data_IF_798649695653
#
_entry.id   IF_798649695653
#
_cell.length_a   1.000
_cell.length_b   1.000
_cell.length_c   1.000
_cell.angle_alpha   90.00
_cell.angle_beta   90.00
_cell.angle_gamma   90.00
#
_symmetry.space_group_name_H-M   'P 1'
#
loop_
_entity.id
_entity.type
_entity.pdbx_description
1 polymer ?
#
# COMPACT_ATOMS: atom_id res chain seq x y z
N UNK A 1 -90.49 -36.88 -5.19
CA UNK A 1 -89.80 -37.25 -6.66
C UNK A 1 -89.97 -36.80 -7.76
N UNK A 2 -88.66 -36.69 -8.83
CA UNK A 2 -88.80 -35.72 -9.98
C UNK A 2 -88.58 -34.16 -10.16
N UNK A 3 -87.44 -33.70 -9.92
CA UNK A 3 -86.78 -32.69 -10.53
C UNK A 3 -86.87 -33.00 -11.75
N UNK A 4 -87.53 -32.34 -13.12
CA UNK A 4 -87.11 -31.87 -14.21
C UNK A 4 -86.96 -30.02 -14.35
N UNK A 5 -85.44 -29.37 -15.10
CA UNK A 5 -85.98 -28.60 -15.24
C UNK A 5 -84.60 -28.31 -16.77
N UNK A 6 -85.67 -28.32 -17.68
CA UNK A 6 -84.48 -27.93 -18.99
C UNK A 6 -83.84 -26.72 -19.34
N UNK A 7 -82.49 -26.65 -19.74
CA UNK A 7 -82.14 -25.76 -20.66
C UNK A 7 -82.35 -24.25 -21.39
N UNK A 8 -82.23 -23.25 -21.19
CA UNK A 8 -81.93 -22.09 -22.07
C UNK A 8 -80.81 -21.52 -21.88
N UNK A 9 -80.25 -21.38 -22.90
CA UNK A 9 -78.59 -20.82 -23.12
C UNK A 9 -78.83 -19.33 -23.43
N UNK A 10 -77.57 -18.60 -22.81
CA UNK A 10 -76.80 -17.85 -23.18
C UNK A 10 -75.22 -17.16 -23.24
N UNK A 11 -74.16 -16.78 -24.45
CA UNK A 11 -73.24 -17.16 -24.61
C UNK A 11 -72.49 -15.77 -23.85
N UNK A 12 -71.18 -15.81 -23.49
CA UNK A 12 -70.60 -14.96 -23.38
C UNK A 12 -68.59 -15.12 -23.79
N UNK A 13 -68.65 -14.58 -24.76
CA UNK A 13 -67.13 -14.43 -25.65
C UNK A 13 -65.95 -14.40 -24.26
N UNK A 14 -65.13 -14.76 -24.32
CA UNK A 14 -64.07 -15.07 -23.34
C UNK A 14 -62.71 -14.55 -24.57
N UNK A 15 -62.70 -13.24 -25.06
CA UNK A 15 -61.63 -12.54 -25.49
C UNK A 15 -60.34 -12.40 -24.09
N UNK A 16 -59.45 -13.00 -23.32
CA UNK A 16 -58.94 -13.20 -22.84
C UNK A 16 -57.64 -12.43 -23.69
N UNK A 17 -57.38 -11.36 -23.87
CA UNK A 17 -56.33 -10.00 -24.11
C UNK A 17 -55.05 -10.73 -23.56
N UNK A 18 -54.27 -11.47 -23.83
CA UNK A 18 -52.70 -12.11 -22.87
C UNK A 18 -52.13 -10.08 -22.32
N UNK A 19 -52.32 -10.02 -20.83
CA UNK A 19 -51.88 -8.91 -20.00
C UNK A 19 -50.54 -8.44 -20.55
N UNK A 20 -49.80 -7.93 -21.54
CA UNK A 20 -48.84 -7.81 -21.78
C UNK A 20 -47.75 -7.24 -20.76
N UNK A 21 -47.04 -7.84 -19.68
CA UNK A 21 -46.69 -7.70 -18.28
C UNK A 21 -45.41 -6.96 -18.88
N UNK A 22 -45.56 -5.84 -18.68
CA UNK A 22 -44.74 -4.51 -19.18
C UNK A 22 -43.87 -4.86 -18.18
N UNK A 23 -42.31 -4.90 -19.12
CA UNK A 23 -40.99 -5.08 -18.65
C UNK A 23 -40.97 -3.36 -17.66
N UNK A 24 -40.67 -3.58 -16.57
CA UNK A 24 -40.44 -2.45 -15.48
C UNK A 24 -39.34 -1.30 -16.32
N UNK A 25 -39.88 -0.29 -16.41
CA UNK A 25 -38.86 0.66 -17.30
C UNK A 25 -37.30 1.08 -16.59
N UNK A 26 -37.07 0.28 -15.94
CA UNK A 26 -36.07 0.20 -15.06
C UNK A 26 -35.78 -0.76 -14.35
N UNK A 27 -34.53 -1.52 -13.94
CA UNK A 27 -34.69 -2.37 -12.56
C UNK A 27 -33.92 -1.73 -11.62
N UNK A 28 -34.57 -2.81 -9.93
CA UNK A 28 -34.32 -1.96 -9.14
C UNK A 28 -33.10 -1.61 -8.90
N UNK A 29 -32.73 -1.64 -7.68
CA UNK A 29 -31.34 -1.38 -7.38
C UNK A 29 -30.83 -2.78 -7.13
N UNK A 30 -31.26 -3.82 -6.45
CA UNK A 30 -31.30 -5.53 -6.19
C UNK A 30 -31.14 -5.54 -7.14
N UNK A 31 -32.36 -5.55 -8.29
CA UNK A 31 -31.93 -6.21 -9.48
C UNK A 31 -31.02 -6.41 -10.36
N UNK A 32 -30.52 -4.65 -10.31
CA UNK A 32 -29.20 -4.38 -10.69
C UNK A 32 -28.03 -5.01 -10.52
N UNK A 33 -27.92 -5.08 -9.18
CA UNK A 33 -26.68 -5.86 -8.83
C UNK A 33 -26.54 -7.38 -9.06
N UNK A 34 -28.25 -7.68 -8.84
CA UNK A 34 -27.93 -9.07 -9.78
C UNK A 34 -27.98 -9.56 -11.13
N UNK A 35 -28.26 -8.77 -11.90
CA UNK A 35 -27.35 -8.87 -13.33
C UNK A 35 -26.17 -8.21 -13.10
N UNK A 36 -25.37 -7.82 -12.38
CA UNK A 36 -23.88 -7.69 -12.33
C UNK A 36 -23.19 -9.12 -11.30
N UNK A 37 -24.01 -9.28 -10.72
CA UNK A 37 -23.77 -11.16 -9.79
C UNK A 37 -24.03 -12.29 -11.01
N UNK A 38 -24.87 -11.98 -12.04
CA UNK A 38 -25.39 -12.86 -12.52
C UNK A 38 -23.76 -13.09 -14.10
N UNK A 39 -23.48 -11.15 -14.49
CA UNK A 39 -21.84 -11.47 -15.68
C UNK A 39 -20.63 -11.84 -14.47
N UNK A 40 -21.04 -11.69 -13.92
CA UNK A 40 -19.92 -12.53 -13.10
C UNK A 40 -19.65 -13.97 -12.85
N UNK A 41 -20.95 -14.66 -12.89
CA UNK A 41 -20.94 -15.86 -12.32
C UNK A 41 -21.00 -16.59 -13.98
N UNK A 42 -21.29 -15.61 -15.19
CA UNK A 42 -21.53 -16.30 -16.42
C UNK A 42 -20.77 -15.70 -17.34
N UNK A 43 -19.24 -15.85 -17.48
CA UNK A 43 -18.35 -15.10 -18.21
C UNK A 43 -18.78 -14.99 -19.75
N UNK A 44 -19.50 -16.15 -20.08
CA UNK A 44 -19.81 -16.33 -21.69
C UNK A 44 -21.17 -15.75 -22.28
N UNK A 45 -22.41 -15.43 -20.89
CA UNK A 45 -23.10 -14.40 -21.40
C UNK A 45 -22.87 -12.94 -21.09
N UNK A 46 -22.43 -12.49 -20.59
CA UNK A 46 -21.87 -11.02 -20.34
C UNK A 46 -22.96 -9.97 -21.46
N UNK A 47 -22.35 -10.23 -22.94
CA UNK A 47 -23.22 -8.77 -23.26
C UNK A 47 -24.46 -9.35 -23.51
N UNK A 48 -24.99 -10.79 -23.28
CA UNK A 48 -26.57 -11.10 -23.00
C UNK A 48 -27.11 -10.26 -22.04
N UNK A 49 -26.56 -10.43 -20.59
CA UNK A 49 -26.95 -9.77 -19.73
C UNK A 49 -27.15 -8.41 -19.94
N UNK A 50 -25.49 -7.66 -20.44
CA UNK A 50 -25.88 -6.48 -20.78
C UNK A 50 -26.55 -6.00 -21.34
N UNK A 51 -27.50 -6.58 -22.24
CA UNK A 51 -28.45 -6.75 -23.25
C UNK A 51 -29.55 -6.62 -22.40
N UNK A 52 -29.67 -7.52 -21.36
CA UNK A 52 -30.93 -7.09 -20.46
C UNK A 52 -31.26 -6.35 -19.68
N UNK A 53 -30.23 -5.27 -19.08
CA UNK A 53 -30.04 -4.11 -18.41
C UNK A 53 -30.76 -3.37 -19.24
N UNK A 54 -31.61 -2.32 -18.91
CA UNK A 54 -32.36 -0.96 -19.83
C UNK A 54 -31.82 -0.37 -19.96
N UNK A 55 -31.57 0.47 -21.62
CA UNK A 55 -30.88 1.71 -21.85
C UNK A 55 -30.68 2.75 -20.58
N UNK A 56 -32.13 3.37 -20.49
CA UNK A 56 -31.71 4.20 -18.71
C UNK A 56 -30.89 4.33 -18.16
N UNK A 57 -30.38 2.86 -17.79
CA UNK A 57 -29.44 2.50 -16.61
C UNK A 57 -27.86 2.34 -17.46
N UNK A 58 -27.79 2.11 -18.59
CA UNK A 58 -26.20 1.66 -19.13
C UNK A 58 -26.09 2.70 -20.16
N UNK A 59 -26.50 4.00 -19.91
CA UNK A 59 -27.01 5.06 -21.72
C UNK A 59 -25.12 5.21 -22.09
N UNK A 60 -24.49 5.31 -21.12
CA UNK A 60 -23.68 5.95 -21.55
C UNK A 60 -21.96 4.91 -21.43
N UNK A 61 -22.41 3.56 -21.00
CA UNK A 61 -21.10 2.54 -20.76
C UNK A 61 -21.42 1.78 -21.99
N UNK A 62 -20.08 1.55 -22.60
CA UNK A 62 -19.89 0.27 -24.44
C UNK A 62 -20.03 -0.76 -23.72
N UNK A 63 -20.54 -1.58 -24.82
CA UNK A 63 -20.31 -3.10 -24.29
C UNK A 63 -19.20 -4.05 -23.95
N UNK A 64 -17.93 -3.12 -24.43
CA UNK A 64 -17.21 -3.59 -23.93
C UNK A 64 -15.78 -3.27 -22.73
N UNK A 65 -16.56 -1.91 -22.50
CA UNK A 65 -16.44 -1.32 -20.75
C UNK A 65 -17.08 -2.24 -20.17
N UNK A 66 -18.29 -2.51 -19.98
CA UNK A 66 -19.13 -3.61 -19.40
C UNK A 66 -18.18 -5.09 -19.05
N UNK A 67 -17.77 -5.53 -20.89
CA UNK A 67 -17.11 -6.59 -20.57
C UNK A 67 -15.64 -7.03 -19.75
N UNK A 68 -14.91 -5.44 -19.91
CA UNK A 68 -13.61 -5.87 -18.93
C UNK A 68 -13.92 -5.28 -17.29
N UNK A 69 -14.68 -4.69 -16.98
CA UNK A 69 -15.30 -4.23 -16.42
C UNK A 69 -15.60 -5.60 -15.24
N UNK A 70 -16.54 -6.47 -16.08
CA UNK A 70 -17.05 -7.43 -15.49
C UNK A 70 -15.91 -8.83 -14.92
N UNK A 71 -15.42 -8.66 -16.01
CA UNK A 71 -14.03 -9.51 -16.36
C UNK A 71 -13.01 -9.62 -14.73
N UNK A 72 -12.77 -7.96 -15.14
CA UNK A 72 -11.87 -7.19 -13.49
C UNK A 72 -12.60 -8.35 -12.29
N UNK A 73 -13.68 -7.46 -11.84
CA UNK A 73 -14.91 -7.72 -10.79
C UNK A 73 -14.62 -9.73 -10.79
N UNK A 74 -14.96 -9.87 -11.48
CA UNK A 74 -14.46 -11.94 -11.42
C UNK A 74 -13.32 -12.44 -11.08
N UNK A 75 -12.38 -11.55 -10.85
CA UNK A 75 -11.00 -11.58 -10.32
C UNK A 75 -10.68 -11.68 -9.37
N UNK A 76 -11.96 -10.98 -8.17
CA UNK A 76 -12.10 -10.84 -7.00
C UNK A 76 -12.82 -11.91 -6.99
N UNK A 77 -13.54 -12.63 -6.98
CA UNK A 77 -14.21 -13.84 -6.54
C UNK A 77 -13.60 -15.32 -6.55
N UNK A 78 -13.66 -15.89 -5.60
CA UNK A 78 -12.83 -17.25 -6.22
C UNK A 78 -14.14 -17.94 -5.90
N UNK A 79 -14.98 -17.64 -6.00
CA UNK A 79 -16.66 -18.77 -5.66
C UNK A 79 -17.31 -17.67 -6.56
N UNK A 80 -18.12 -18.43 -7.30
CA UNK A 80 -19.77 -18.21 -7.47
C UNK A 80 -20.85 -16.95 -6.33
N UNK A 81 -20.71 -15.49 -6.91
CA UNK A 81 -21.87 -14.98 -6.13
C UNK A 81 -23.43 -15.84 -5.81
N UNK A 82 -23.72 -16.32 -4.25
CA UNK A 82 -24.91 -16.50 -4.28
C UNK A 82 -25.74 -16.03 -3.67
N UNK A 83 -25.15 -14.91 -2.42
CA UNK A 83 -25.70 -13.64 -1.95
C UNK A 83 -25.76 -12.51 -2.49
N UNK A 84 -26.55 -11.39 -2.38
CA UNK A 84 -26.53 -10.15 -2.09
C UNK A 84 -27.16 -9.57 -1.11
N UNK A 85 -26.23 -8.88 -0.23
CA UNK A 85 -26.58 -8.04 0.96
C UNK A 85 -26.34 -6.74 0.37
N UNK A 86 -27.29 -5.77 1.14
CA UNK A 86 -27.11 -3.95 0.99
C UNK A 86 -26.21 -3.99 2.30
N UNK A 87 -25.39 -2.80 1.73
CA UNK A 87 -24.70 -2.81 2.73
C UNK A 87 -25.24 -1.15 3.53
N UNK A 88 -25.55 -1.06 4.54
CA UNK A 88 -25.87 0.13 5.33
C UNK A 88 -25.17 1.13 5.14
N UNK A 89 -25.83 2.11 5.65
CA UNK A 89 -25.32 3.66 5.59
C UNK A 89 -24.15 3.81 6.52
N UNK A 90 -24.37 3.05 8.35
CA UNK A 90 -23.07 2.99 9.12
C UNK A 90 -22.04 2.66 8.43
N UNK A 91 -21.90 1.31 7.61
CA UNK A 91 -20.88 0.76 6.92
C UNK A 91 -20.35 1.67 5.71
N UNK A 92 -21.42 2.14 5.42
CA UNK A 92 -21.22 2.88 3.88
C UNK A 92 -20.36 3.96 3.44
N UNK A 93 -20.47 4.88 5.03
CA UNK A 93 -19.91 6.25 4.87
C UNK A 93 -18.78 5.66 5.18
N UNK A 94 -18.32 5.37 6.01
CA UNK A 94 -16.26 4.97 5.95
C UNK A 94 -15.48 4.38 4.83
N UNK A 95 -16.36 3.33 4.12
CA UNK A 95 -16.00 2.81 2.71
C UNK A 95 -15.85 4.37 1.29
N UNK A 96 -16.87 4.94 1.44
CA UNK A 96 -16.76 6.30 0.71
C UNK A 96 -16.42 7.70 1.39
N UNK A 97 -16.32 7.54 2.19
CA UNK A 97 -15.35 8.63 2.97
C UNK A 97 -13.61 8.62 2.49
N UNK A 98 -13.36 8.19 2.18
CA UNK A 98 -12.01 8.30 1.26
C UNK A 98 -12.08 8.19 -0.25
N UNK A 99 -13.32 8.27 -1.16
CA UNK A 99 -13.15 8.25 -2.11
C UNK A 99 -13.52 9.71 -2.30
N UNK A 100 -12.39 10.60 -3.48
CA UNK A 100 -12.27 11.53 -3.85
C UNK A 100 -13.51 12.08 -4.33
N UNK A 101 -13.74 11.14 -5.54
CA UNK A 101 -14.53 11.51 -6.97
C UNK A 101 -16.75 11.05 -6.08
N UNK A 102 -16.67 10.69 -5.01
CA UNK A 102 -17.51 9.98 -5.29
C UNK A 102 -18.41 10.88 -3.97
N UNK A 103 -18.24 11.78 -3.02
CA UNK A 103 -18.48 12.46 -2.30
C UNK A 103 -19.66 13.32 -2.41
N UNK A 104 -19.81 13.47 -3.27
CA UNK A 104 -21.05 14.05 -3.96
C UNK A 104 -22.45 13.37 -4.71
N UNK A 105 -22.15 12.08 -5.13
CA UNK A 105 -23.24 11.30 -5.58
C UNK A 105 -23.57 10.42 -4.89
N UNK A 106 -24.68 10.19 -5.21
CA UNK A 106 -26.02 9.25 -4.19
C UNK A 106 -25.00 7.34 -4.46
N UNK A 107 -25.33 6.80 -3.76
CA UNK A 107 -24.43 5.47 -3.85
C UNK A 107 -25.36 4.53 -2.71
N UNK A 108 -25.37 3.37 -4.00
CA UNK A 108 -25.38 2.06 -2.74
C UNK A 108 -24.40 1.25 -2.70
N UNK A 109 -24.25 0.15 -1.68
CA UNK A 109 -23.19 -0.42 -1.68
C UNK A 109 -24.06 -1.58 -1.66
N UNK A 110 -23.63 -3.01 -1.94
CA UNK A 110 -23.78 -4.41 -1.88
C UNK A 110 -22.36 -5.65 -1.47
N UNK A 111 -22.33 -6.43 -0.87
CA UNK A 111 -21.33 -7.02 -0.11
C UNK A 111 -22.29 -8.52 -1.16
N UNK A 112 -20.99 -8.94 -2.14
CA UNK A 112 -21.20 -10.01 -3.31
C UNK A 112 -20.73 -11.22 -2.23
N UNK A 113 -21.60 -12.01 -1.96
CA UNK A 113 -21.33 -13.55 -0.61
C UNK A 113 -21.70 -14.56 -1.42
N UNK A 114 -20.63 -15.21 -1.09
CA UNK A 114 -20.77 -16.88 -1.75
C UNK A 114 -20.62 -17.47 -0.74
N UNK A 115 -21.35 -19.05 -0.93
CA UNK A 115 -21.57 -19.87 0.12
C UNK A 115 -20.16 -20.84 -0.33
N UNK A 116 -18.88 -20.63 0.07
CA UNK A 116 -18.00 -21.88 -0.38
C UNK A 116 -19.07 -23.64 0.30
N UNK A 117 -18.10 -24.69 -0.40
CA UNK A 117 -18.78 -25.91 0.20
C UNK A 117 -17.33 -26.83 0.52
N UNK A 118 -16.75 -25.97 1.81
CA UNK A 118 -15.36 -27.05 1.85
C UNK A 118 -16.20 -28.58 2.09
N UNK A 119 -15.50 -29.89 1.92
CA UNK A 119 -15.60 -30.92 2.55
C UNK A 119 -16.98 -31.31 2.19
N UNK A 120 -17.87 -30.65 1.21
CA UNK A 120 -19.40 -31.01 0.87
C UNK A 120 -20.39 -30.69 2.19
N UNK A 121 -19.54 -30.00 2.78
CA UNK A 121 -20.72 -28.98 4.00
C UNK A 121 -20.72 -27.44 3.40
N UNK A 122 -21.79 -26.70 3.70
CA UNK A 122 -21.85 -25.39 3.38
C UNK A 122 -21.14 -24.77 4.40
N UNK A 123 -20.11 -23.98 4.23
CA UNK A 123 -19.63 -23.26 5.00
C UNK A 123 -20.19 -21.47 5.34
N UNK A 124 -19.66 -20.75 6.14
CA UNK A 124 -20.13 -19.84 6.30
C UNK A 124 -20.33 -18.58 5.43
N UNK A 125 -21.14 -17.81 4.60
CA UNK A 125 -20.72 -16.85 3.97
C UNK A 125 -19.54 -16.06 3.58
N UNK A 126 -18.90 -15.74 2.32
CA UNK A 126 -17.74 -15.36 2.56
C UNK A 126 -18.21 -14.25 1.64
N UNK A 127 -17.81 -12.99 2.37
CA UNK A 127 -17.61 -11.43 1.13
C UNK A 127 -15.95 -11.81 -0.05
N UNK A 128 -16.97 -12.28 -1.25
CA UNK A 128 -16.30 -12.24 -2.44
C UNK A 128 -15.72 -10.60 -2.93
N UNK A 129 -17.08 -9.70 -2.80
CA UNK A 129 -16.37 -8.31 -3.28
C UNK A 129 -17.28 -7.31 -2.55
N UNK A 130 -17.15 -5.89 -2.80
CA UNK A 130 -17.99 -4.78 -2.73
C UNK A 130 -18.47 -4.49 -4.26
N UNK A 131 -19.60 -4.02 -4.09
CA UNK A 131 -20.56 -3.34 -5.48
C UNK A 131 -20.67 -1.89 -5.03
N UNK A 132 -20.42 -1.24 -5.75
CA UNK A 132 -21.03 0.09 -5.57
C UNK A 132 -21.75 0.34 -6.38
N UNK A 133 -22.87 1.11 -6.79
CA UNK A 133 -24.13 1.64 -7.99
C UNK A 133 -24.35 3.27 -7.49
N UNK A 134 -24.82 3.65 -8.85
CA UNK A 134 -24.95 5.13 -8.07
C UNK A 134 -26.44 5.12 -8.19
N UNK A 135 -27.26 6.21 -7.63
CA UNK A 135 -28.74 6.18 -7.87
C UNK A 135 -28.64 8.29 -8.29
N UNK A 136 -29.61 7.86 -9.14
CA UNK A 136 -29.72 9.16 -10.13
C UNK A 136 -31.18 10.03 -8.89
N UNK A 137 -31.37 11.37 -9.37
CA UNK A 137 -32.27 12.06 -7.99
C UNK A 137 -33.76 12.01 -8.04
N UNK A 138 -33.73 11.03 -9.25
CA UNK A 138 -34.99 10.89 -9.54
C UNK A 138 -35.15 9.10 -8.28
N UNK A 139 -33.94 8.39 -7.89
CA UNK A 139 -34.07 7.69 -7.13
C UNK A 139 -33.41 6.19 -7.90
N UNK A 140 -33.51 6.34 -9.18
CA UNK A 140 -33.44 5.27 -10.31
C UNK A 140 -31.42 5.10 -10.31
N UNK A 141 -31.36 3.55 -9.87
CA UNK A 141 -30.46 3.09 -9.92
C UNK A 141 -29.80 2.82 -11.39
N UNK A 142 -28.37 3.11 -11.45
CA UNK A 142 -27.49 3.47 -12.88
C UNK A 142 -26.05 2.39 -12.65
N UNK A 143 -25.73 2.26 -13.84
CA UNK A 143 -24.11 1.98 -14.18
C UNK A 143 -23.85 3.43 -14.77
N UNK A 144 -22.69 4.09 -13.27
CA UNK A 144 -21.76 5.13 -14.17
C UNK A 144 -20.88 4.93 -15.16
N UNK A 145 -20.73 5.30 -16.12
CA UNK A 145 -19.48 5.43 -16.97
C UNK A 145 -18.42 6.01 -16.51
N UNK A 146 -18.08 7.11 -15.64
CA UNK A 146 -17.03 7.54 -15.20
C UNK A 146 -16.70 6.65 -13.86
N UNK A 147 -16.83 6.22 -12.79
CA UNK A 147 -16.45 5.05 -12.30
C UNK A 147 -15.59 3.56 -12.87
N UNK A 148 -16.50 3.15 -13.77
CA UNK A 148 -16.08 1.98 -14.35
C UNK A 148 -14.60 2.33 -15.34
N UNK A 149 -14.72 3.59 -15.87
CA UNK A 149 -14.10 3.92 -16.73
C UNK A 149 -12.57 4.34 -15.98
N UNK A 150 -12.84 4.79 -14.77
CA UNK A 150 -11.44 4.74 -13.67
C UNK A 150 -10.73 3.55 -13.72
N UNK A 151 -11.57 2.79 -13.56
CA UNK A 151 -11.03 1.42 -12.46
C UNK A 151 -10.67 0.86 -13.56
N UNK A 152 -11.04 0.96 -15.20
CA UNK A 152 -10.45 -0.10 -16.29
C UNK A 152 -9.17 0.83 -16.64
N UNK A 153 -8.77 2.13 -16.24
CA UNK A 153 -7.70 2.86 -16.55
C UNK A 153 -6.94 2.61 -15.42
N UNK A 154 -7.09 2.05 -13.99
CA UNK A 154 -6.36 1.79 -12.94
C UNK A 154 -5.96 0.63 -13.31
N UNK A 155 -6.97 -0.19 -14.03
CA UNK A 155 -6.14 -1.81 -14.35
C UNK A 155 -5.55 -1.60 -15.53
N UNK A 156 -5.47 -1.08 -16.58
CA UNK A 156 -5.06 -0.81 -17.42
C UNK A 156 -3.16 -0.32 -17.18
N UNK A 157 -3.52 -0.17 -16.38
CA UNK A 157 -2.32 0.90 -15.65
C UNK A 157 -1.40 0.06 -14.68
N UNK A 158 -2.17 -0.90 -14.01
CA UNK A 158 -1.73 -2.08 -13.41
C UNK A 158 -1.09 -3.17 -14.28
N UNK A 159 -1.98 -3.18 -15.45
CA UNK A 159 -1.32 -4.24 -16.63
C UNK A 159 0.18 -3.95 -16.74
N UNK A 160 0.41 -2.41 -17.36
CA UNK A 160 1.57 -2.34 -17.75
C UNK A 160 2.69 -2.40 -16.88
N UNK A 161 2.44 -1.95 -15.38
CA UNK A 161 3.49 -2.41 -14.08
C UNK A 161 3.55 -3.34 -13.92
N UNK A 162 2.91 -4.19 -13.91
CA UNK A 162 3.39 -5.77 -13.79
C UNK A 162 3.95 -6.19 -14.49
N UNK A 163 3.75 -6.42 -16.48
CA UNK A 163 3.97 -6.59 -17.47
C UNK A 163 5.71 -6.01 -17.90
N UNK A 164 6.04 -4.73 -16.81
CA UNK A 164 7.06 -4.18 -16.71
C UNK A 164 7.96 -5.35 -15.87
N UNK A 165 7.71 -5.32 -14.87
CA UNK A 165 8.08 -6.47 -13.87
C UNK A 165 8.57 -7.38 -14.15
N UNK A 166 7.23 -8.74 -15.33
CA UNK A 166 7.52 -9.99 -15.51
C UNK A 166 8.84 -9.43 -16.70
N UNK A 167 8.82 -8.83 -17.28
CA UNK A 167 9.66 -8.93 -18.42
C UNK A 167 10.81 -8.20 -18.10
N UNK A 168 11.65 -7.81 -16.90
CA UNK A 168 12.23 -7.13 -16.05
C UNK A 168 12.90 -5.64 -17.08
N UNK A 169 11.81 -4.95 -17.84
CA UNK A 169 12.13 -3.68 -17.95
C UNK A 169 12.04 -2.62 -17.12
N UNK A 170 13.17 -2.79 -16.89
CA UNK A 170 14.02 -1.32 -16.10
C UNK A 170 13.32 -0.24 -16.55
N UNK A 171 13.36 0.52 -17.82
CA UNK A 171 13.04 1.49 -18.26
C UNK A 171 11.81 2.04 -17.87
N UNK A 172 10.53 0.80 -18.80
CA UNK A 172 9.27 1.13 -18.59
C UNK A 172 9.01 1.46 -17.00
N UNK A 173 9.07 0.12 -16.37
CA UNK A 173 8.58 0.32 -14.72
C UNK A 173 9.05 1.61 -14.07
N UNK A 174 10.90 2.39 -14.76
CA UNK A 174 10.96 3.47 -14.12
C UNK A 174 9.91 4.79 -14.94
N UNK A 175 9.58 4.76 -16.01
CA UNK A 175 8.26 5.76 -16.22
C UNK A 175 6.81 5.74 -15.52
N UNK A 176 6.50 4.30 -14.85
CA UNK A 176 5.26 4.11 -14.14
C UNK A 176 5.47 4.83 -12.79
N UNK A 177 6.92 4.95 -12.17
CA UNK A 177 7.11 4.83 -11.26
C UNK A 177 7.29 6.41 -10.73
N UNK A 178 6.67 7.01 -9.60
CA UNK A 178 6.37 8.43 -9.37
C UNK A 178 7.46 8.44 -7.91
N UNK A 179 8.10 9.49 -8.28
CA UNK A 179 9.41 9.95 -6.82
C UNK A 179 9.11 11.30 -6.83
N UNK A 180 9.57 11.90 -5.34
CA UNK A 180 9.58 13.17 -4.92
C UNK A 180 10.53 14.00 -5.57
N UNK A 181 11.52 13.26 -5.93
CA UNK A 181 13.08 13.78 -6.61
C UNK A 181 11.99 13.81 -8.08
N UNK A 182 12.75 14.93 -8.91
CA UNK A 182 12.51 15.15 -10.35
C UNK A 182 13.55 14.18 -11.10
N UNK A 183 13.95 13.17 -10.50
CA UNK A 183 15.66 12.40 -10.67
C UNK A 183 14.72 11.42 -11.63
N UNK A 184 15.54 11.32 -12.67
CA UNK A 184 15.36 9.82 -13.61
C UNK A 184 16.18 9.12 -13.53
N UNK A 185 17.59 9.01 -12.69
CA UNK A 185 18.65 8.14 -12.09
C UNK A 185 17.59 7.72 -10.81
N UNK A 186 16.55 8.10 -9.76
CA UNK A 186 16.43 7.81 -8.85
C UNK A 186 14.99 6.73 -9.31
N UNK A 187 14.39 7.43 -10.35
CA UNK A 187 13.63 6.53 -11.06
C UNK A 187 13.93 4.91 -11.49
N UNK A 188 15.17 5.04 -11.82
CA UNK A 188 15.64 4.13 -12.12
C UNK A 188 16.37 3.10 -11.38
N UNK A 189 16.20 3.71 -10.32
CA UNK A 189 17.46 3.03 -9.28
C UNK A 189 16.00 2.65 -8.23
N UNK A 190 15.05 3.45 -8.57
CA UNK A 190 13.34 2.21 -7.26
C UNK A 190 13.41 1.13 -8.34
N UNK A 191 13.70 1.56 -9.72
CA UNK A 191 13.11 0.30 -10.58
C UNK A 191 13.76 -0.83 -10.47
N UNK A 192 14.96 -0.90 -10.18
CA UNK A 192 16.23 -2.02 -10.03
C UNK A 192 15.82 -2.54 -8.91
N UNK A 193 15.28 -2.07 -7.88
CA UNK A 193 15.40 -2.19 -6.56
C UNK A 193 13.89 -2.94 -6.42
N UNK A 194 12.58 -2.79 -7.22
CA UNK A 194 11.18 -3.39 -7.52
C UNK A 194 11.38 -4.47 -8.83
N UNK A 195 12.38 -4.66 -9.30
CA UNK A 195 12.52 -6.07 -9.78
C UNK A 195 13.38 -6.50 -9.17
N UNK A 196 14.17 -6.24 -8.41
CA UNK A 196 15.33 -7.25 -7.17
C UNK A 196 14.43 -7.56 -6.56
N UNK A 197 13.73 -7.24 -5.77
CA UNK A 197 12.72 -7.44 -4.73
C UNK A 197 11.82 -8.36 -5.47
N UNK A 198 10.64 -7.87 -6.29
CA UNK A 198 9.73 -9.18 -7.11
C UNK A 198 10.62 -10.50 -7.36
N UNK A 199 11.85 -10.48 -7.90
CA UNK A 199 12.26 -11.58 -8.59
C UNK A 199 12.76 -12.80 -7.03
N UNK A 200 13.49 -11.99 -6.15
CA UNK A 200 13.36 -12.28 -4.94
C UNK A 200 12.77 -12.82 -4.28
N UNK A 201 11.19 -12.27 -3.67
CA UNK A 201 10.51 -12.35 -2.84
C UNK A 201 9.22 -12.63 -2.62
N UNK A 202 8.89 -12.08 -4.54
CA UNK A 202 7.54 -12.39 -4.83
C UNK A 202 6.92 -13.54 -5.06
N UNK A 203 6.15 -14.35 -4.27
CA UNK A 203 6.55 -16.30 -4.87
C UNK A 203 5.43 -16.36 -5.73
N UNK A 204 4.54 -15.21 -6.51
CA UNK A 204 3.49 -15.48 -7.48
C UNK A 204 4.19 -14.45 -8.51
N UNK A 205 3.98 -15.04 -9.83
CA UNK A 205 3.75 -13.92 -11.00
C UNK A 205 2.87 -13.29 -10.84
N UNK A 206 2.88 -11.90 -11.60
CA UNK A 206 1.81 -10.67 -11.15
C UNK A 206 0.44 -11.29 -11.79
N UNK A 207 0.38 -12.12 -12.96
CA UNK A 207 -1.24 -12.65 -13.92
C UNK A 207 -1.81 -13.80 -12.53
N UNK A 208 -0.93 -14.19 -11.34
CA UNK A 208 -1.52 -15.03 -10.11
C UNK A 208 -2.10 -14.31 -9.12
N UNK A 209 -1.92 -12.66 -9.16
CA UNK A 209 -2.19 -11.53 -8.18
C UNK A 209 -3.81 -11.99 -8.13
N UNK A 210 -4.31 -12.11 -6.89
CA UNK A 210 -5.55 -11.44 -6.82
C UNK A 210 -5.77 -10.30 -6.31
N UNK A 211 -6.99 -10.21 -7.06
CA UNK A 211 -7.60 -8.55 -6.75
C UNK A 211 -8.47 -8.43 -5.74
N UNK A 212 -8.06 -7.85 -4.62
CA UNK A 212 -9.05 -8.21 -2.74
C UNK A 212 -9.87 -6.79 -2.78
N UNK A 213 -9.73 -5.76 -3.25
CA UNK A 213 -10.42 -4.76 -4.00
C UNK A 213 -10.52 -3.28 -4.98
N UNK A 214 -11.49 -3.50 -5.76
CA UNK A 214 -11.73 -2.59 -6.54
C UNK A 214 -12.50 -1.26 -6.13
N UNK A 215 -12.13 0.14 -6.64
CA UNK A 215 -13.03 1.43 -6.17
C UNK A 215 -12.62 1.91 -6.95
N UNK A 216 -13.29 3.18 -7.63
CA UNK A 216 -13.22 3.53 -8.50
C UNK A 216 -12.05 5.29 -8.80
N UNK A 217 -10.99 4.78 -7.33
CA UNK A 217 -10.01 5.55 -7.33
C UNK A 217 -8.80 4.58 -6.63
N UNK A 218 -9.11 3.06 -6.90
CA UNK A 218 -7.81 2.28 -6.25
C UNK A 218 -8.37 0.54 -6.68
N UNK A 219 -7.10 -0.37 -7.02
CA UNK A 219 -7.49 -0.93 -7.03
C UNK A 219 -6.23 -1.92 -5.87
N UNK A 220 -6.39 -2.92 -5.77
CA UNK A 220 -5.59 -3.41 -4.36
C UNK A 220 -5.57 -5.14 -4.67
N UNK A 221 -4.20 -5.53 -4.79
CA UNK A 221 -3.54 -7.23 -5.63
C UNK A 221 -3.00 -7.56 -3.67
N UNK A 222 -3.78 -8.26 -3.46
CA UNK A 222 -2.73 -9.36 -2.81
C UNK A 222 -1.85 -10.20 -3.10
N UNK A 223 -0.58 -9.96 -2.69
CA UNK A 223 0.55 -10.80 -2.82
C UNK A 223 1.01 -12.07 -2.08
N UNK A 224 1.97 -13.10 -2.09
CA UNK A 224 2.67 -13.87 -2.04
C UNK A 224 4.11 -13.35 -1.78
N UNK A 225 4.35 -13.10 -0.13
CA UNK A 225 5.49 -12.46 0.12
C UNK A 225 6.56 -13.79 0.25
N UNK A 226 7.69 -14.20 0.48
CA UNK A 226 8.58 -15.17 0.73
C UNK A 226 9.13 -14.10 1.66
N UNK A 227 9.56 -15.14 3.20
CA UNK A 227 10.14 -14.82 4.52
C UNK A 227 11.68 -14.16 4.29
N UNK A 228 12.48 -15.09 3.57
CA UNK A 228 13.59 -15.32 3.45
C UNK A 228 14.37 -15.42 1.71
N UNK A 229 15.20 -15.93 1.00
CA UNK A 229 15.94 -16.75 0.35
C UNK A 229 15.42 -18.05 0.50
N UNK A 230 15.44 -18.49 1.72
CA UNK A 230 14.58 -20.41 2.07
C UNK A 230 13.82 -20.25 1.55
N UNK A 231 12.67 -19.48 1.32
CA UNK A 231 11.82 -19.97 0.74
C UNK A 231 10.25 -20.22 1.55
N UNK A 232 10.03 -20.23 2.86
CA UNK A 232 8.87 -20.21 3.76
C UNK A 232 8.10 -18.68 3.44
N UNK A 233 7.00 -18.95 3.03
CA UNK A 233 6.15 -17.82 2.44
C UNK A 233 5.52 -17.50 4.09
N UNK A 234 5.71 -16.29 4.58
CA UNK A 234 6.00 -15.63 6.06
C UNK A 234 4.37 -14.44 5.93
N UNK A 235 4.30 -13.87 4.90
CA UNK A 235 2.82 -13.14 5.01
C UNK A 235 2.30 -12.66 3.71
N UNK A 236 0.83 -12.57 3.58
CA UNK A 236 -0.07 -11.72 2.66
C UNK A 236 0.50 -10.49 2.73
N UNK A 237 1.16 -10.20 1.31
CA UNK A 237 1.86 -8.68 1.42
C UNK A 237 0.58 -7.97 0.26
N UNK A 238 0.36 -6.50 0.85
CA UNK A 238 -0.66 -6.17 -0.72
C UNK A 238 -0.18 -4.47 -1.30
N UNK A 239 -0.37 -4.90 -2.44
CA UNK A 239 -0.10 -3.61 -3.25
C UNK A 239 -1.56 -2.75 -3.74
N UNK A 240 -0.96 -1.74 -3.74
CA UNK A 240 -2.60 -0.32 -3.86
C UNK A 240 -2.14 0.67 -4.97
N UNK A 241 -2.84 0.09 -6.14
CA UNK A 241 -2.65 1.07 -7.37
C UNK A 241 -3.96 2.65 -6.95
N UNK A 242 -3.28 3.67 -6.41
CA UNK A 242 -3.95 5.02 -6.48
C UNK A 242 -4.32 5.69 -7.59
N UNK A 243 -5.78 6.27 -7.67
CA UNK A 243 -5.74 7.40 -8.71
C UNK A 243 -5.48 8.79 -8.09
N UNK A 244 -4.59 9.30 -8.69
CA UNK A 244 -3.74 10.56 -8.48
C UNK A 244 -4.40 12.04 -9.76
N UNK A 245 -5.20 11.89 -9.37
CA UNK A 245 -5.80 13.41 -10.40
C UNK A 245 -6.78 12.56 -11.54
N UNK A 246 -7.17 13.40 -12.53
CA UNK A 246 -7.59 12.80 -14.25
C UNK A 246 -6.38 11.43 -14.39
N UNK A 247 -5.63 11.74 -14.42
CA UNK A 247 -4.19 11.14 -15.42
C UNK A 247 -3.52 10.43 -14.62
N UNK A 248 -3.22 10.67 -13.29
CA UNK A 248 -2.26 10.24 -12.51
C UNK A 248 -2.70 9.06 -11.57
N UNK A 249 -1.08 8.70 -11.47
CA UNK A 249 -1.97 6.76 -10.52
C UNK A 249 -0.76 7.02 -9.54
N UNK A 250 -0.87 6.33 -8.56
CA UNK A 250 0.39 5.91 -6.95
C UNK A 250 0.44 4.52 -6.98
N UNK A 251 1.62 4.05 -7.20
CA UNK A 251 1.75 2.64 -6.41
C UNK A 251 2.12 3.15 -5.31
N UNK A 252 1.22 1.92 -3.67
CA UNK A 252 1.95 2.18 -3.17
C UNK A 252 2.19 0.65 -2.45
N UNK A 253 3.25 0.12 -2.66
CA UNK A 253 3.62 -0.78 -2.95
C UNK A 253 4.87 -1.12 -1.51
N UNK A 254 4.81 -1.90 -0.48
CA UNK A 254 5.81 -1.77 0.36
C UNK A 254 6.95 -2.86 0.41
N UNK A 255 7.39 -2.20 -0.17
CA UNK A 255 8.86 -2.35 -0.29
C UNK A 255 10.14 -2.07 0.32
N UNK A 256 11.07 -2.78 1.31
CA UNK A 256 11.29 -2.48 2.60
C UNK A 256 12.81 -2.07 2.10
N UNK A 257 13.40 -0.73 2.64
CA UNK A 257 14.69 -0.21 2.74
C UNK A 257 15.39 -0.81 3.73
N UNK A 258 16.21 -1.33 3.63
CA UNK A 258 16.90 -1.94 4.52
C UNK A 258 18.66 -1.19 5.03
N UNK A 259 19.02 -1.04 6.43
CA UNK A 259 20.14 -0.67 6.51
C UNK A 259 20.98 -1.30 6.05
N UNK A 260 22.33 -0.68 5.51
CA UNK A 260 23.79 -1.71 4.74
C UNK A 260 24.51 -1.12 5.97
N UNK A 261 25.64 -2.19 5.82
CA UNK A 261 26.62 -2.30 6.95
C UNK A 261 27.24 -0.86 6.79
N UNK A 262 27.35 -0.32 5.54
CA UNK A 262 28.18 0.88 5.55
C UNK A 262 27.79 1.94 6.01
N UNK A 263 26.25 2.44 5.94
CA UNK A 263 25.00 2.87 6.40
C UNK A 263 25.98 3.46 8.21
N UNK A 264 26.11 2.63 8.89
CA UNK A 264 26.25 2.64 10.07
C UNK A 264 28.15 2.70 10.23
N UNK A 265 28.36 3.41 9.55
CA UNK A 265 29.93 3.51 9.62
C UNK A 265 30.39 5.07 9.32
N UNK A 266 30.84 5.99 10.01
CA UNK A 266 31.18 7.01 9.60
C UNK A 266 32.71 7.37 9.73
N UNK A 267 32.85 8.21 8.55
CA UNK A 267 33.85 9.05 8.22
C UNK A 267 34.41 9.78 8.00
N UNK A 268 35.37 10.56 8.09
CA UNK A 268 35.83 11.59 8.32
C UNK A 268 37.44 12.09 7.26
N UNK A 269 37.06 12.71 6.13
CA UNK A 269 38.95 12.90 5.26
C UNK A 269 39.19 11.58 4.92
N UNK A 270 37.79 10.61 4.86
CA UNK A 270 37.91 9.09 3.99
C UNK A 270 38.29 8.00 4.77
N UNK A 271 38.74 9.04 6.69
CA UNK A 271 39.57 7.85 7.43
C UNK A 271 37.92 7.22 8.16
N UNK A 272 37.91 6.13 8.64
CA UNK A 272 36.69 5.70 9.52
C UNK A 272 37.07 6.38 10.74
N UNK A 273 35.83 6.75 11.08
CA UNK A 273 35.87 7.40 13.04
C UNK A 273 34.77 6.99 13.44
N UNK A 274 33.75 6.14 13.33
CA UNK A 274 33.14 5.16 14.09
C UNK A 274 32.47 4.72 13.01
N UNK A 275 32.23 3.23 13.94
CA UNK A 275 31.51 1.78 13.10
C UNK A 275 29.93 1.45 14.55
N UNK A 276 28.73 1.85 13.80
CA UNK A 276 27.92 1.61 14.72
C UNK A 276 27.81 0.12 14.14
N UNK A 277 28.18 -1.00 13.65
CA UNK A 277 27.76 -1.91 13.47
C UNK A 277 28.76 -2.79 14.12
N UNK A 278 30.02 -2.47 14.99
CA UNK A 278 30.86 -3.27 15.25
C UNK A 278 30.19 -3.61 16.69
N UNK A 279 30.46 -4.54 17.74
CA UNK A 279 30.18 -5.31 18.63
C UNK A 279 31.38 -5.86 18.98
N UNK A 280 31.83 -5.71 20.36
CA UNK A 280 32.82 -6.49 21.28
C UNK A 280 31.96 -7.48 22.42
N UNK A 281 32.60 -8.59 22.03
CA UNK A 281 31.89 -9.50 22.97
C UNK A 281 30.22 -9.25 23.24
N UNK A 282 29.72 -9.12 22.40
CA UNK A 282 27.70 -8.75 22.33
C UNK A 282 27.77 -7.02 23.03
N UNK A 283 28.80 -6.14 23.03
CA UNK A 283 28.45 -5.06 23.43
C UNK A 283 28.78 -4.18 22.73
N UNK A 284 28.13 -3.25 22.19
CA UNK A 284 28.73 -2.06 21.33
C UNK A 284 29.57 -1.18 21.83
N UNK A 285 30.10 -0.71 20.40
CA UNK A 285 31.42 -0.35 20.23
C UNK A 285 31.72 1.22 21.35
N UNK A 286 32.81 0.71 22.53
CA UNK A 286 33.08 1.87 23.69
C UNK A 286 34.09 3.33 22.92
N UNK A 287 33.71 4.67 22.93
CA UNK A 287 33.63 5.38 22.45
C UNK A 287 34.59 5.92 23.66
N UNK A 288 35.81 7.03 23.58
CA UNK A 288 36.20 7.98 24.70
C UNK A 288 36.03 9.41 24.22
N UNK A 289 36.00 10.16 24.68
CA UNK A 289 36.79 11.32 24.45
C UNK A 289 37.57 11.94 23.99
N UNK A 290 38.80 11.48 24.25
CA UNK A 290 39.85 12.01 23.13
C UNK A 290 39.97 11.68 21.60
N UNK A 291 39.25 10.11 21.51
CA UNK A 291 38.90 10.04 19.99
C UNK A 291 38.24 11.21 19.45
N UNK A 292 37.30 11.75 19.76
CA UNK A 292 36.32 12.36 19.31
C UNK A 292 36.88 14.38 19.50
N UNK A 293 37.92 13.98 20.66
CA UNK A 293 38.49 15.50 20.88
C UNK A 293 39.79 15.58 19.41
N UNK A 294 39.87 14.38 19.09
CA UNK A 294 41.30 14.76 17.72
C UNK A 294 40.29 14.68 16.26
N UNK A 295 39.14 14.28 16.49
CA UNK A 295 38.35 14.40 14.80
C UNK A 295 37.68 15.66 14.95
N UNK A 296 36.52 15.58 15.98
CA UNK A 296 35.82 16.63 16.01
C UNK A 296 36.43 18.50 16.48
N UNK A 297 37.25 18.06 17.23
CA UNK A 297 37.90 19.46 17.87
C UNK A 297 37.27 18.80 19.61
N UNK A 298 37.69 20.35 20.65
CA UNK A 298 36.83 20.19 21.76
C UNK A 298 35.56 20.05 21.85
N UNK A 299 35.49 19.50 23.31
CA UNK A 299 33.88 19.18 23.31
C UNK A 299 33.39 20.72 23.82
N UNK A 300 32.14 21.03 22.73
CA UNK A 300 30.95 22.18 23.10
C UNK A 300 30.45 22.49 24.50
N UNK A 301 29.99 21.46 25.24
CA UNK A 301 29.32 21.49 25.53
C UNK A 301 29.31 19.65 26.46
N UNK A 302 29.84 19.18 28.16
CA UNK A 302 29.50 17.94 28.42
C UNK A 302 29.33 18.86 30.09
N UNK A 303 28.53 18.51 30.55
CA UNK A 303 28.40 18.77 31.97
C UNK A 303 27.42 18.12 33.11
N UNK A 304 27.17 18.63 34.00
CA UNK A 304 26.17 17.66 34.88
C UNK A 304 24.99 17.52 34.57
N UNK A 305 24.55 18.50 33.64
CA UNK A 305 23.24 18.78 33.27
C UNK A 305 22.87 17.40 32.05
N UNK A 306 24.48 17.20 31.57
CA UNK A 306 24.23 16.15 30.55
C UNK A 306 25.42 14.83 30.79
N UNK A 307 25.34 14.29 31.92
CA UNK A 307 25.57 13.78 32.82
C UNK A 307 25.25 12.98 34.07
N UNK A 308 24.61 11.85 34.00
CA UNK A 308 23.16 11.33 35.01
C UNK A 308 24.04 9.71 35.39
N UNK A 309 23.96 10.19 36.38
CA UNK A 309 24.04 8.50 37.21
C UNK A 309 22.87 7.70 37.16
N UNK A 310 23.48 6.37 36.43
CA UNK A 310 21.79 5.51 36.61
C UNK A 310 22.19 4.74 37.67
N UNK A 311 20.74 3.49 38.15
CA UNK A 311 20.93 3.01 39.08
C UNK A 311 21.77 2.15 39.28
N UNK A 312 22.57 1.43 38.39
CA UNK A 312 23.42 0.92 38.06
C UNK A 312 24.83 1.31 38.35
N UNK A 313 24.75 2.43 38.59
CA UNK A 313 26.49 2.79 38.56
C UNK A 313 27.01 3.19 37.79
N UNK A 314 26.42 3.48 36.19
CA UNK A 314 27.26 4.10 34.99
C UNK A 314 26.23 4.97 34.89
N UNK A 315 27.14 5.72 34.00
CA UNK A 315 26.51 7.29 33.51
C UNK A 315 26.31 7.31 32.35
N UNK A 316 24.71 8.04 32.44
CA UNK A 316 24.53 8.28 30.69
C UNK A 316 25.18 9.50 30.54
N UNK A 317 25.81 9.24 29.54
CA UNK A 317 26.28 10.67 28.87
C UNK A 317 25.81 11.23 27.59
N UNK A 318 25.79 12.77 27.73
CA UNK A 318 25.68 13.16 26.12
C UNK A 318 27.02 14.10 26.11
N UNK A 319 27.45 14.14 24.98
CA UNK A 319 28.31 14.99 25.00
C UNK A 319 28.28 15.64 23.25
N UNK A 320 28.46 17.12 23.46
CA UNK A 320 28.55 17.57 22.23
C UNK A 320 29.63 17.70 21.80
N UNK A 321 29.97 17.65 20.67
CA UNK A 321 31.75 18.48 19.82
C UNK A 321 30.69 19.51 18.49
N UNK A 322 31.50 19.87 18.41
CA UNK A 322 30.94 20.92 16.61
C UNK A 322 31.06 19.84 15.73
N UNK A 323 29.74 19.52 15.69
CA UNK A 323 28.69 19.28 14.12
C UNK A 323 28.18 17.72 14.67
N UNK A 324 28.76 17.21 16.12
CA UNK A 324 28.49 15.75 16.27
C UNK A 324 28.02 15.74 17.78
N UNK A 325 26.62 15.16 18.05
CA UNK A 325 26.58 14.38 19.43
C UNK A 325 26.63 13.30 19.32
N UNK A 326 27.35 12.76 20.70
CA UNK A 326 27.22 11.53 21.19
C UNK A 326 27.01 11.20 22.53
N UNK A 327 25.43 10.29 22.32
CA UNK A 327 25.26 10.33 23.72
C UNK A 327 25.56 8.36 23.73
N UNK A 328 25.17 7.86 25.11
CA UNK A 328 25.98 6.58 25.13
C UNK A 328 25.73 6.29 26.86
N UNK A 329 26.01 5.12 27.44
CA UNK A 329 26.37 4.95 28.60
C UNK A 329 27.76 4.49 28.92
N UNK A 330 28.07 4.33 29.97
CA UNK A 330 29.25 4.18 30.49
C UNK A 330 29.99 4.75 31.91
N UNK A 331 31.24 5.33 31.59
CA UNK A 331 32.24 6.05 32.95
C UNK A 331 32.47 7.12 32.17
N UNK A 332 31.63 8.42 33.45
CA UNK A 332 32.60 9.60 33.45
C UNK A 332 33.41 10.00 34.38
N UNK A 333 34.70 9.90 34.22
CA UNK A 333 35.45 10.10 35.31
C UNK A 333 35.85 11.72 35.66
N UNK A 334 35.63 12.75 34.31
CA UNK A 334 35.43 14.04 34.54
C UNK A 334 34.24 14.50 33.24
N UNK A 335 34.17 16.04 33.42
CA UNK A 335 33.62 16.29 32.07
C UNK A 335 34.29 15.89 31.11
N UNK A 336 35.52 16.35 31.04
CA UNK A 336 36.42 15.99 29.96
C UNK A 336 37.22 14.61 29.31
N UNK A 337 36.83 13.67 30.20
CA UNK A 337 37.31 12.33 30.31
C UNK A 337 36.34 11.16 30.53
N UNK A 338 35.48 10.69 29.98
CA UNK A 338 34.52 9.85 29.53
C UNK A 338 34.69 8.60 28.18
N UNK A 339 34.45 7.66 28.49
CA UNK A 339 34.35 6.52 27.63
C UNK A 339 33.06 5.73 28.21
N UNK A 340 32.45 5.64 26.94
CA UNK A 340 30.92 4.82 27.01
C UNK A 340 30.39 4.32 25.77
N UNK A 341 29.75 3.02 25.83
CA UNK A 341 29.21 2.70 24.87
C UNK A 341 28.07 3.83 24.14
N UNK A 342 28.37 3.92 22.61
CA UNK A 342 27.39 4.57 22.28
C UNK A 342 26.18 4.19 21.67
N UNK A 343 24.96 4.86 22.29
CA UNK A 343 23.25 4.19 21.69
C UNK A 343 22.82 5.14 20.78
N UNK A 344 23.43 6.82 20.62
CA UNK A 344 23.03 7.20 19.72
C UNK A 344 24.21 8.72 18.91
N UNK A 345 23.57 8.55 17.72
CA UNK A 345 24.96 9.65 17.28
C UNK A 345 24.14 10.78 16.52
N UNK A 346 24.35 11.81 16.37
CA UNK A 346 23.58 12.83 15.32
C UNK A 346 25.12 13.53 15.04
N UNK A 347 24.65 14.14 13.81
CA UNK A 347 25.82 14.80 12.75
C UNK A 347 24.76 16.12 12.29
N UNK A 348 25.84 17.16 11.90
CA UNK A 348 24.97 18.33 11.73
C UNK A 348 25.57 19.12 10.48
N UNK A 349 27.06 18.64 10.31
CA UNK A 349 27.93 18.85 9.48
C UNK A 349 28.68 18.04 8.34
N UNK A 350 29.22 18.62 7.46
CA UNK A 350 29.42 18.12 5.99
C UNK A 350 31.08 17.30 6.34
N UNK A 351 31.76 17.25 7.21
CA UNK A 351 32.75 17.09 7.96
C UNK A 351 32.56 15.31 8.20
N UNK A 352 31.58 14.97 8.78
CA UNK A 352 31.32 13.29 9.12
C UNK A 352 29.95 12.71 7.72
N UNK A 353 30.50 11.76 7.06
CA UNK A 353 29.71 10.89 5.88
C UNK A 353 29.57 9.68 6.27
N UNK A 354 28.73 8.82 6.25
CA UNK A 354 28.08 7.34 6.28
C UNK A 354 29.08 7.12 5.51
N UNK A 355 29.62 5.74 5.47
CA UNK A 355 30.42 5.00 3.99
C UNK A 355 29.72 4.57 2.75
N UNK A 356 28.52 4.39 2.93
CA UNK A 356 27.72 4.70 1.89
C UNK A 356 28.06 6.22 1.26
N UNK A 357 28.24 7.20 1.56
CA UNK A 357 28.23 8.33 1.30
C UNK A 357 27.55 9.43 0.86
N UNK A 358 26.70 9.07 2.41
CA UNK A 358 25.29 10.17 2.71
C UNK A 358 25.90 10.88 3.53
N UNK A 359 25.63 12.43 3.49
CA UNK A 359 26.30 13.40 4.54
C UNK A 359 25.61 14.47 4.43
N UNK A 360 26.26 15.25 5.55
CA UNK A 360 25.36 16.60 5.42
C UNK A 360 25.54 17.57 4.28
N UNK A 361 24.28 18.34 4.00
CA UNK A 361 24.55 19.14 2.38
C UNK A 361 24.07 18.25 1.36
N UNK A 362 23.75 17.15 1.39
CA UNK A 362 23.76 16.56 -0.04
C UNK A 362 22.34 16.51 0.11
N UNK A 363 22.00 15.81 -1.85
CA UNK A 363 20.80 16.36 -1.76
C UNK A 363 19.68 14.81 -1.69
N UNK A 364 18.39 15.18 -1.52
CA UNK A 364 17.06 14.00 -1.67
C UNK A 364 17.76 13.49 -2.60
N UNK A 365 18.28 13.63 -3.50
CA UNK A 365 18.33 12.56 -4.81
C UNK A 365 19.44 11.73 -4.29
N UNK A 366 20.39 11.92 -4.03
CA UNK A 366 21.60 11.01 -3.14
C UNK A 366 20.92 10.44 -2.34
N UNK A 367 20.31 11.00 -1.20
CA UNK A 367 19.38 10.15 -0.53
C UNK A 367 18.62 8.89 -0.69
N UNK A 368 17.71 9.13 -2.07
CA UNK A 368 17.27 8.65 -2.59
C UNK A 368 17.76 7.01 -4.01
N UNK A 369 18.79 7.47 -4.03
CA UNK A 369 19.95 6.98 -5.09
C UNK A 369 19.95 5.54 -3.93
N UNK A 370 20.57 6.03 -2.60
CA UNK A 370 20.42 4.82 -1.67
C UNK A 370 19.70 4.21 -1.08
N UNK A 371 18.33 4.89 -1.03
CA UNK A 371 17.50 4.14 0.16
C UNK A 371 16.43 4.71 -1.09
N UNK A 372 15.43 4.18 -2.05
CA UNK A 372 15.32 4.44 -3.05
C UNK A 372 13.42 4.32 -2.18
N UNK A 373 13.53 3.62 -1.05
CA UNK A 373 11.97 3.68 -0.52
C UNK A 373 11.66 4.15 0.66
N UNK A 374 12.88 5.04 1.13
CA UNK A 374 12.79 5.34 2.22
C UNK A 374 11.40 6.57 2.79
N UNK A 375 10.53 6.52 3.61
CA UNK A 375 9.82 7.29 4.06
C UNK A 375 10.50 8.95 3.65
N UNK A 376 9.76 9.68 3.05
CA UNK A 376 10.62 11.24 2.69
C UNK A 376 10.16 11.82 3.94
N UNK A 377 8.94 11.49 4.50
CA UNK A 377 8.62 12.68 5.38
C UNK A 377 8.86 11.95 6.93
N UNK A 378 9.46 10.51 7.54
CA UNK A 378 10.24 10.42 8.51
C UNK A 378 11.34 10.50 8.17
N UNK A 379 12.15 9.79 7.20
CA UNK A 379 13.67 10.17 7.33
C UNK A 379 14.05 8.48 7.25
N UNK A 380 13.26 7.76 7.98
CA UNK A 380 13.81 6.46 8.68
C UNK A 380 14.07 5.13 7.72
N UNK A 381 15.26 4.62 8.12
CA UNK A 381 15.76 3.17 8.03
C UNK A 381 16.00 2.42 9.04
N UNK A 382 15.33 1.49 9.29
CA UNK A 382 16.07 0.61 10.00
C UNK A 382 16.44 -0.91 9.75
N UNK A 383 16.82 -1.57 10.58
CA UNK A 383 18.07 -2.83 10.35
C UNK A 383 18.16 -3.48 11.42
N UNK A 384 18.83 -4.47 11.82
CA UNK A 384 19.98 -4.98 12.74
C UNK A 384 20.96 -5.07 12.47
N UNK A 385 21.85 -5.03 14.29
CA UNK A 385 23.27 -5.72 14.40
C UNK A 385 22.86 -6.17 15.25
N UNK A 386 23.79 -7.70 14.71
CA UNK A 386 23.07 -8.91 15.90
C UNK A 386 21.93 -9.02 16.18
N UNK A 387 21.52 -8.80 18.13
CA UNK A 387 20.47 -8.82 18.24
C UNK A 387 19.87 -7.36 18.46
N UNK A 388 20.32 -6.04 18.06
CA UNK A 388 20.21 -5.08 18.38
C UNK A 388 19.09 -4.43 16.76
N UNK A 389 18.35 -3.62 17.42
CA UNK A 389 17.46 -2.73 15.75
C UNK A 389 18.08 -1.74 16.20
N UNK A 390 18.17 -1.28 14.90
CA UNK A 390 19.13 -0.01 14.99
C UNK A 390 18.17 0.69 13.67
N UNK A 391 18.53 2.48 14.17
CA UNK A 391 17.89 3.07 12.91
C UNK A 391 18.58 4.45 12.66
N UNK A 392 18.38 4.22 11.16
CA UNK A 392 19.58 5.66 10.98
C UNK A 392 18.32 6.71 10.20
N UNK A 393 18.33 7.75 10.63
CA UNK A 393 17.15 8.82 10.60
C UNK A 393 18.22 9.77 9.05
N UNK A 394 17.60 10.85 8.76
CA UNK A 394 17.84 11.81 7.88
C UNK A 394 16.53 12.52 7.60
N UNK A 395 17.25 13.92 8.73
CA UNK A 395 16.38 15.18 8.42
C UNK A 395 16.83 15.83 6.83
N UNK A 396 15.41 15.65 6.11
CA UNK A 396 15.70 16.69 5.02
C UNK A 396 15.11 17.94 5.23
N UNK A 397 15.66 19.12 4.79
CA UNK A 397 15.59 20.44 4.71
C UNK A 397 15.49 20.77 2.98
N UNK A 398 14.45 21.52 2.85
CA UNK A 398 14.69 21.97 1.33
C UNK A 398 14.99 21.51 0.35
N UNK A 399 15.16 20.12 0.34
CA UNK A 399 15.57 18.91 -0.46
C UNK A 399 17.11 18.80 -0.44
N UNK A 400 17.63 18.90 1.24
CA UNK A 400 19.26 18.90 1.79
C UNK A 400 19.02 18.14 3.07
N UNK A 401 19.96 17.49 2.97
CA UNK A 401 20.05 16.43 4.15
C UNK A 401 20.77 17.41 5.20
N UNK A 402 19.97 18.05 6.37
CA UNK A 402 20.57 18.77 6.92
C UNK A 402 21.37 17.95 8.49
N UNK A 403 20.48 16.76 9.02
CA UNK A 403 20.98 16.07 10.18
C UNK A 403 20.55 14.74 9.83
N UNK A 404 21.44 14.18 10.22
CA UNK A 404 21.68 12.31 10.28
C UNK A 404 21.59 11.68 11.84
N UNK A 405 21.07 10.94 12.06
CA UNK A 405 20.90 10.32 13.34
C UNK A 405 20.92 8.53 13.00
N UNK A 406 22.18 8.33 14.15
CA UNK A 406 22.20 6.97 13.94
C UNK A 406 21.55 6.49 15.90
N UNK A 407 20.69 5.51 15.75
CA UNK A 407 20.32 4.97 17.01
C UNK A 407 20.26 3.14 17.53
N UNK A 408 20.73 3.08 18.38
CA UNK A 408 20.09 1.91 18.81
C UNK A 408 18.51 2.06 19.18
N UNK A 409 17.57 1.20 19.00
CA UNK A 409 15.98 1.38 19.49
C UNK A 409 16.42 0.19 20.88
N UNK A 410 15.65 0.96 21.80
CA UNK A 410 16.02 0.78 23.47
C UNK A 410 14.65 0.09 23.18
N UNK A 411 14.28 -1.31 23.94
CA UNK A 411 13.54 -1.99 24.06
C UNK A 411 12.84 -1.34 25.39
#
# INVERSE_FOLDING_TARGET
MNHTSSTVTSNTSNNVTPDVTLRPDYLSSFMLAQQIAKAINQPNEINTIFQSIPDRQRQDIMPDDFVQYIRLLRRMADNPISLLTRINDQELKPLLANLRYAANLKHEGFYFESNPIPNNEPGAPVKELIYFQQIADDGTPYLDNMPIARVLSLQNYAALYFDAIDQGNREALAVLIRSSADSPAVRLEKADRILAFYKSRIATSSSGFRVSMVMPDRITFEQQVYADETGEILDAGSMTIYADGETGFIIDDKIPDTIQEDDLKITSNGQQVFDFSKQENGKMQTVTSSLLGEIAGPQTLHDDTTCTELPNGEEHVIANYNGIVVEGVGRCDSHQFWRVQVRKLTITVPQFVTRSGLGIGQSLDTLLLEHPFIDETAGVVTGKVGNHNVSITFQVENKIISKITLAFEIE
#
